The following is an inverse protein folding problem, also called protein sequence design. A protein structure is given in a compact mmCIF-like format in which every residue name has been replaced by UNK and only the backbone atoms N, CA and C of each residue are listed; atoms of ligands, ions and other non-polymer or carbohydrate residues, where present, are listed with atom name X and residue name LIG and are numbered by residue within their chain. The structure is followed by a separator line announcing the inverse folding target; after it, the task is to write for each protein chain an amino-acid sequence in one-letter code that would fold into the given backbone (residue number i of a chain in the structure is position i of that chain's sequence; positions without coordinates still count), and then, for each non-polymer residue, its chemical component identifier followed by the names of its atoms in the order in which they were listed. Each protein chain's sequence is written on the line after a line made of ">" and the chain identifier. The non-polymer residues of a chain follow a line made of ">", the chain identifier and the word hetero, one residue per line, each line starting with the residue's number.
data_IF_186001762342
#
_entry.id   IF_186001762342
#
_cell.length_a   1.000
_cell.length_b   1.000
_cell.length_c   1.000
_cell.angle_alpha   90.00
_cell.angle_beta   90.00
_cell.angle_gamma   90.00
#
_symmetry.space_group_name_H-M   'P 1'
#
loop_
_entity.id
_entity.type
_entity.pdbx_description
1 polymer ?
#
# COMPACT_ATOMS: atom_id res chain seq x y z
N UNK A 1 8.36 5.44 11.18
CA UNK A 1 8.04 4.55 12.68
C UNK A 1 9.49 4.78 13.46
N UNK A 2 11.08 5.25 13.30
CA UNK A 2 11.64 5.68 14.44
C UNK A 2 11.30 7.33 15.03
N UNK A 3 10.34 8.04 14.19
CA UNK A 3 10.40 9.05 14.77
C UNK A 3 8.96 8.82 15.71
N UNK A 4 8.05 7.93 15.55
CA UNK A 4 6.85 7.41 16.05
C UNK A 4 7.44 7.10 17.40
N UNK A 5 8.02 5.94 17.37
CA UNK A 5 8.22 4.79 18.70
C UNK A 5 9.23 6.09 19.89
N UNK A 6 10.19 6.99 19.26
CA UNK A 6 10.65 8.07 20.12
C UNK A 6 9.82 9.22 20.70
N UNK A 7 9.17 9.39 20.16
CA UNK A 7 8.16 10.91 20.34
C UNK A 7 6.80 10.53 21.48
N UNK A 8 6.51 8.93 20.37
CA UNK A 8 4.60 8.83 21.12
C UNK A 8 5.33 7.97 22.27
N UNK A 9 5.83 8.74 23.29
CA UNK A 9 5.27 7.92 24.83
C UNK A 9 3.85 8.28 25.20
N UNK A 10 3.27 7.51 26.15
CA UNK A 10 2.12 7.34 27.17
C UNK A 10 1.69 9.11 27.46
N UNK A 11 2.76 9.38 27.76
CA UNK A 11 2.59 11.28 28.85
C UNK A 11 2.78 12.22 27.56
N UNK A 12 3.37 11.44 26.23
CA UNK A 12 3.79 12.75 25.18
C UNK A 12 2.10 12.75 24.43
N UNK A 13 1.47 11.04 24.61
CA UNK A 13 0.15 10.88 23.89
C UNK A 13 -0.62 11.95 24.53
N UNK A 14 -1.12 11.74 25.87
CA UNK A 14 -2.08 12.57 26.61
C UNK A 14 -1.84 14.20 25.98
N UNK A 15 -0.96 14.47 25.89
CA UNK A 15 -0.68 15.92 25.34
C UNK A 15 -1.00 16.40 24.55
N UNK A 16 -0.81 15.52 23.60
CA UNK A 16 -1.29 15.55 21.60
C UNK A 16 -2.98 15.65 21.49
N UNK A 17 -3.03 14.47 22.34
CA UNK A 17 -4.39 14.41 22.17
C UNK A 17 -5.44 15.29 23.09
N UNK A 18 -5.24 15.85 24.28
CA UNK A 18 -5.77 17.11 24.50
C UNK A 18 -5.60 18.31 24.02
N UNK A 19 -4.33 18.12 22.75
CA UNK A 19 -4.27 19.74 22.15
C UNK A 19 -5.10 19.55 20.70
N UNK A 20 -5.14 18.33 20.39
CA UNK A 20 -5.72 18.09 19.07
C UNK A 20 -7.63 17.57 19.45
N UNK A 21 -7.60 17.79 20.19
CA UNK A 21 -9.48 17.55 20.80
C UNK A 21 -10.33 18.63 20.24
N UNK A 22 -10.94 17.94 19.60
CA UNK A 22 -12.33 19.18 18.78
C UNK A 22 -11.76 19.39 17.51
N UNK A 23 -10.25 18.95 16.92
CA UNK A 23 -10.18 18.77 15.26
C UNK A 23 -10.37 17.90 14.56
N UNK A 24 -10.73 17.43 13.38
CA UNK A 24 -9.97 16.33 12.55
C UNK A 24 -9.19 15.53 12.86
N UNK A 25 -7.66 16.06 13.49
CA UNK A 25 -6.57 15.10 13.50
C UNK A 25 -6.98 14.23 14.88
N UNK A 26 -8.04 14.70 15.94
CA UNK A 26 -8.49 14.02 17.05
C UNK A 26 -9.15 12.39 16.36
N UNK A 27 -9.20 12.35 15.54
CA UNK A 27 -10.05 10.94 15.11
C UNK A 27 -8.69 9.86 14.10
N UNK A 28 -7.63 10.71 14.03
CA UNK A 28 -6.30 10.18 12.83
C UNK A 28 -4.84 9.55 14.42
N UNK A 29 -5.34 10.90 15.24
CA UNK A 29 -4.31 10.62 16.10
C UNK A 29 -4.69 9.89 17.58
N UNK A 30 -5.52 8.75 17.32
CA UNK A 30 -5.75 7.82 18.54
C UNK A 30 -5.25 6.33 19.14
N UNK A 31 -5.12 6.65 20.11
CA UNK A 31 -4.30 5.08 20.52
C UNK A 31 -4.01 5.65 22.46
N UNK A 32 -4.36 4.36 23.16
CA UNK A 32 -3.88 4.41 24.65
C UNK A 32 -2.38 3.71 24.74
N UNK A 33 -2.20 2.95 23.83
CA UNK A 33 -0.86 1.91 23.61
C UNK A 33 -0.55 2.09 22.36
N UNK A 34 1.09 1.59 22.38
CA UNK A 34 1.78 2.35 21.72
C UNK A 34 1.20 1.25 19.96
N UNK A 35 0.74 0.38 20.04
CA UNK A 35 0.15 -0.54 19.16
C UNK A 35 -0.85 0.12 18.75
N UNK A 36 -2.18 0.38 19.40
CA UNK A 36 -3.42 1.10 19.41
C UNK A 36 -2.73 2.55 18.15
N UNK A 37 -1.28 3.00 19.04
CA UNK A 37 -1.10 4.47 17.85
C UNK A 37 -0.77 3.62 17.15
N UNK A 38 -0.32 3.41 16.70
CA UNK A 38 0.68 2.11 15.39
C UNK A 38 -0.92 2.37 14.22
N UNK A 39 -1.58 1.03 15.05
CA UNK A 39 -3.29 1.05 13.89
C UNK A 39 -3.69 1.95 13.83
N UNK A 40 -3.90 2.95 14.42
CA UNK A 40 -5.42 4.19 13.83
C UNK A 40 -4.40 5.49 13.32
N UNK A 41 -2.69 5.53 13.80
CA UNK A 41 -2.45 6.64 12.52
C UNK A 41 -1.62 6.36 11.81
N UNK A 42 -0.38 5.44 12.31
CA UNK A 42 0.37 4.58 11.14
C UNK A 42 0.06 4.63 10.34
N UNK A 43 -1.24 2.79 10.51
CA UNK A 43 -1.56 2.27 9.54
C UNK A 43 -2.28 2.72 8.28
N UNK A 44 -3.32 4.10 9.04
CA UNK A 44 -4.21 4.55 8.52
C UNK A 44 -3.60 5.63 7.37
N UNK A 45 -2.60 6.04 7.80
CA UNK A 45 -2.26 7.15 6.85
C UNK A 45 -0.78 6.88 6.48
N UNK A 46 0.34 6.92 7.35
CA UNK A 46 1.25 6.74 6.41
C UNK A 46 1.88 5.48 5.68
N UNK A 47 1.42 4.23 6.65
CA UNK A 47 1.62 3.08 6.06
C UNK A 47 1.36 2.69 4.48
N UNK A 48 0.08 3.31 4.38
CA UNK A 48 -0.56 3.57 3.05
C UNK A 48 -0.28 4.64 1.96
N UNK A 49 0.19 5.84 2.37
CA UNK A 49 0.20 7.04 1.61
C UNK A 49 1.74 6.58 1.15
N UNK A 50 2.71 6.44 1.18
CA UNK A 50 3.86 6.82 0.80
C UNK A 50 3.99 5.11 -0.07
N UNK A 51 3.82 4.04 0.10
CA UNK A 51 3.91 2.92 -0.55
C UNK A 51 3.16 2.55 -1.58
N UNK A 52 1.77 3.82 -1.65
CA UNK A 52 0.89 3.53 -3.00
C UNK A 52 1.58 4.67 -4.20
N UNK A 53 2.08 5.85 -2.98
CA UNK A 53 2.87 6.43 -4.51
C UNK A 53 4.18 6.23 -5.36
N UNK A 54 4.76 4.77 -4.32
CA UNK A 54 5.71 4.49 -5.27
C UNK A 54 4.96 3.70 -5.92
N UNK A 55 4.41 2.38 -5.56
CA UNK A 55 3.58 1.71 -6.47
C UNK A 55 3.17 2.25 -8.00
N UNK A 56 2.44 3.77 -7.77
CA UNK A 56 1.86 4.34 -8.91
C UNK A 56 3.22 4.14 -9.50
N UNK A 57 4.27 5.46 -9.45
CA UNK A 57 5.26 5.88 -10.02
C UNK A 57 6.06 4.80 -10.69
N UNK A 58 6.53 3.78 -9.24
CA UNK A 58 6.96 2.41 -10.42
C UNK A 58 5.86 1.74 -11.00
N UNK A 59 5.22 1.39 -10.77
CA UNK A 59 4.11 0.64 -11.82
C UNK A 59 3.84 1.27 -13.26
N UNK A 60 4.22 2.53 -13.42
CA UNK A 60 3.96 3.20 -14.40
C UNK A 60 5.68 3.53 -14.91
N UNK A 61 6.99 3.47 -14.51
CA UNK A 61 7.78 3.38 -15.26
C UNK A 61 8.35 2.02 -15.57
N UNK A 62 7.51 0.83 -15.33
CA UNK A 62 8.30 -0.19 -15.70
C UNK A 62 8.25 -0.64 -16.88
N UNK A 63 6.83 -0.46 -17.67
CA UNK A 63 5.88 -0.52 -18.66
C UNK A 63 5.86 0.54 -19.57
N UNK A 64 4.40 1.76 -19.24
CA UNK A 64 4.40 2.80 -19.67
C UNK A 64 5.01 3.83 -20.07
N UNK A 65 5.89 4.03 -19.03
CA UNK A 65 6.81 4.91 -19.43
C UNK A 65 7.69 4.39 -20.34
N UNK A 66 7.70 3.37 -20.86
CA UNK A 66 9.12 2.51 -21.28
C UNK A 66 8.63 2.98 -23.08
N UNK A 67 7.74 2.33 -22.71
CA UNK A 67 6.73 2.45 -24.30
C UNK A 67 6.39 3.86 -24.88
N UNK A 68 6.09 4.51 -23.92
CA UNK A 68 5.90 6.38 -24.08
C UNK A 68 7.23 6.93 -25.07
N UNK A 69 8.30 6.46 -24.02
CA UNK A 69 9.76 7.38 -24.68
C UNK A 69 10.35 6.62 -25.75
N UNK A 70 9.97 5.48 -26.39
CA UNK A 70 10.14 4.73 -27.19
C UNK A 70 11.57 3.70 -26.90
N UNK A 71 12.09 3.85 -25.87
CA UNK A 71 13.13 3.36 -25.10
C UNK A 71 12.86 1.70 -25.34
N UNK A 72 11.64 1.35 -25.60
CA UNK A 72 10.76 -0.03 -25.12
C UNK A 72 11.44 -0.53 -26.70
N UNK A 73 11.55 -0.24 -27.92
CA UNK A 73 12.55 -0.60 -28.86
C UNK A 73 14.02 -1.11 -28.96
N UNK A 74 14.69 -0.10 -27.47
CA UNK A 74 16.07 -1.34 -27.43
C UNK A 74 16.22 -2.28 -27.04
N UNK A 75 14.93 -2.92 -25.75
CA UNK A 75 14.66 -3.93 -24.99
C UNK A 75 14.20 -4.86 -25.89
N UNK A 76 13.39 -4.63 -27.37
CA UNK A 76 13.13 -5.48 -28.45
C UNK A 76 14.17 -6.47 -29.43
N UNK A 77 15.26 -5.13 -29.14
CA UNK A 77 16.55 -5.35 -30.82
C UNK A 77 17.23 -6.30 -29.37
N UNK A 78 17.11 -7.06 -28.18
CA UNK A 78 18.18 -7.91 -27.51
C UNK A 78 16.90 -9.13 -27.41
N UNK A 79 17.33 -10.70 -27.57
CA UNK A 79 16.35 -11.63 -27.67
C UNK A 79 15.36 -12.23 -27.02
N UNK A 80 15.18 -11.32 -25.92
CA UNK A 80 14.16 -11.50 -24.97
C UNK A 80 12.27 -11.28 -25.52
N UNK A 81 11.56 -12.38 -25.02
CA UNK A 81 10.21 -12.17 -25.38
C UNK A 81 9.71 -10.78 -24.59
N UNK A 82 8.36 -10.35 -25.36
CA UNK A 82 7.80 -9.22 -24.54
C UNK A 82 6.99 -9.98 -23.14
N UNK A 83 6.88 -11.20 -23.21
CA UNK A 83 6.28 -11.38 -22.28
C UNK A 83 7.27 -11.87 -21.05
N UNK A 84 8.93 -12.28 -21.40
CA UNK A 84 9.24 -12.44 -20.32
C UNK A 84 10.20 -10.62 -19.49
N UNK A 85 9.69 -10.03 -20.55
CA UNK A 85 9.90 -8.51 -19.75
C UNK A 85 8.68 -7.64 -18.88
N UNK A 86 7.91 -8.22 -19.01
CA UNK A 86 6.65 -7.66 -18.70
C UNK A 86 6.28 -8.77 -16.99
N UNK A 87 6.79 -10.02 -16.97
CA UNK A 87 7.00 -10.78 -16.18
C UNK A 87 7.97 -10.44 -15.06
N UNK A 88 8.97 -10.49 -15.72
CA UNK A 88 10.31 -9.45 -15.25
C UNK A 88 9.95 -8.40 -14.19
N UNK A 89 9.09 -7.46 -14.67
CA UNK A 89 8.49 -6.15 -14.34
C UNK A 89 7.62 -6.25 -13.37
N UNK A 90 6.98 -7.33 -13.27
CA UNK A 90 5.88 -7.70 -12.29
C UNK A 90 6.46 -8.30 -11.14
N UNK A 91 7.88 -9.20 -10.98
CA UNK A 91 8.37 -9.83 -9.93
C UNK A 91 8.99 -8.74 -9.51
N UNK A 92 9.37 -7.84 -10.40
CA UNK A 92 10.52 -6.79 -9.82
C UNK A 92 9.71 -5.46 -8.98
N UNK A 93 8.31 -5.70 -9.15
CA UNK A 93 7.56 -4.69 -8.40
C UNK A 93 6.92 -5.31 -7.05
N UNK A 94 6.67 -6.80 -6.98
CA UNK A 94 6.22 -7.59 -5.97
C UNK A 94 7.40 -7.99 -5.21
N UNK A 95 8.90 -7.98 -5.38
CA UNK A 95 9.80 -7.98 -4.67
C UNK A 95 10.15 -7.20 -4.19
N UNK A 96 10.05 -6.22 -5.00
CA UNK A 96 10.44 -4.51 -4.18
C UNK A 96 9.68 -3.96 -2.97
N UNK A 97 8.51 -4.18 -3.21
CA UNK A 97 7.37 -4.43 -2.22
C UNK A 97 7.52 -5.22 -0.80
N UNK A 98 7.49 -6.21 -1.39
CA UNK A 98 7.59 -7.73 -0.16
C UNK A 98 9.37 -7.10 0.47
N UNK A 99 9.88 -6.60 -0.17
CA UNK A 99 11.68 -5.98 0.34
C UNK A 99 11.02 -4.80 0.92
N UNK A 100 10.61 -3.90 0.75
CA UNK A 100 10.53 -2.73 1.44
C UNK A 100 9.49 -2.76 3.08
N UNK A 101 8.74 -3.75 2.76
CA UNK A 101 7.71 -4.40 4.51
C UNK A 101 8.98 -4.88 5.34
N UNK A 102 9.36 -6.13 4.78
CA UNK A 102 10.39 -6.75 5.26
C UNK A 102 11.45 -5.93 6.31
N UNK A 103 12.20 -4.72 5.46
CA UNK A 103 12.73 -3.65 6.15
C UNK A 103 11.96 -2.93 7.05
N UNK A 104 10.69 -2.30 6.65
CA UNK A 104 10.17 -1.46 7.30
C UNK A 104 9.61 -2.30 9.08
N UNK A 105 9.44 -3.77 9.07
CA UNK A 105 9.03 -4.68 10.00
C UNK A 105 10.45 -4.93 10.96
N UNK A 106 11.48 -4.79 10.22
CA UNK A 106 12.66 -5.35 10.91
C UNK A 106 13.08 -4.08 11.68
N UNK A 107 13.38 -2.56 11.17
CA UNK A 107 13.34 -1.26 11.67
C UNK A 107 12.65 -1.13 12.66
N UNK A 108 10.94 -1.30 12.26
CA UNK A 108 10.15 -1.31 13.61
C UNK A 108 9.49 -2.03 14.73
N UNK A 109 10.72 -3.49 14.63
CA UNK A 109 10.83 -3.61 15.71
C UNK A 109 11.94 -3.64 16.49
N UNK A 110 13.30 -3.20 15.88
CA UNK A 110 14.56 -2.75 16.50
C UNK A 110 14.02 -1.81 17.34
N UNK A 111 13.41 -0.87 16.12
CA UNK A 111 13.48 0.75 17.20
C UNK A 111 12.42 0.86 18.56
N UNK A 112 11.47 -0.42 18.18
CA UNK A 112 10.63 -0.02 19.32
C UNK A 112 11.02 -1.13 20.71
N UNK A 113 12.20 -2.06 20.49
CA UNK A 113 12.66 -2.70 21.79
C UNK A 113 13.74 -1.68 22.42
N UNK A 114 14.50 -0.95 21.12
CA UNK A 114 15.28 0.25 21.65
C UNK A 114 14.64 1.24 22.67
N UNK A 115 13.59 1.89 22.05
CA UNK A 115 12.47 2.90 22.43
C UNK A 115 11.60 2.56 23.85
N UNK A 116 10.98 1.67 23.54
CA UNK A 116 9.97 1.13 24.82
C UNK A 116 10.08 -0.18 24.51
N UNK A 117 10.82 -0.51 25.36
CA UNK A 117 11.23 -2.06 25.47
C UNK A 117 9.69 -2.99 26.26
N UNK A 118 9.62 -4.10 25.76
CA UNK A 118 8.40 -4.78 26.14
C UNK A 118 6.65 -3.97 26.02
N UNK A 119 6.96 -2.97 24.85
CA UNK A 119 5.51 -2.30 24.40
C UNK A 119 4.85 -2.92 23.76
N UNK A 120 5.35 -3.41 22.17
CA UNK A 120 5.71 -4.23 20.89
C UNK A 120 5.19 -5.26 20.96
N UNK A 121 3.95 -5.77 21.05
CA UNK A 121 3.03 -6.63 20.77
C UNK A 121 3.98 -7.49 19.45
N UNK A 122 5.27 -7.84 19.29
CA UNK A 122 5.71 -8.73 17.91
C UNK A 122 4.73 -9.26 16.87
N UNK A 123 3.84 -10.36 17.14
CA UNK A 123 3.30 -11.29 16.68
C UNK A 123 2.36 -10.11 15.83
N UNK A 124 1.39 -9.45 16.43
CA UNK A 124 0.83 -8.44 16.32
C UNK A 124 1.22 -7.32 15.64
N UNK A 125 2.11 -7.05 15.39
CA UNK A 125 3.02 -5.94 14.27
C UNK A 125 3.64 -6.35 13.06
N UNK A 126 4.09 -8.01 13.15
CA UNK A 126 4.30 -8.60 11.95
C UNK A 126 3.04 -8.75 11.29
N UNK A 127 1.73 -8.99 11.65
CA UNK A 127 1.00 -9.44 11.23
C UNK A 127 -0.34 -8.31 10.22
N UNK A 128 0.08 -7.25 11.17
CA UNK A 128 -0.24 -5.69 10.65
C UNK A 128 0.46 -5.58 9.05
N UNK A 129 1.90 -5.74 9.08
CA UNK A 129 2.75 -5.89 8.33
C UNK A 129 2.74 -6.67 6.64
N UNK A 130 1.66 -7.75 7.47
CA UNK A 130 1.65 -8.97 5.99
C UNK A 130 0.20 -8.17 5.58
N UNK A 131 -0.74 -7.56 6.69
CA UNK A 131 -1.82 -7.13 5.80
C UNK A 131 -1.65 -6.00 4.87
N UNK A 132 -0.79 -5.24 5.47
CA UNK A 132 -0.62 -3.97 4.32
C UNK A 132 0.59 -3.95 3.53
N UNK A 133 1.32 -5.55 3.57
CA UNK A 133 1.67 -5.85 2.15
C UNK A 133 0.95 -6.23 1.18
N UNK A 134 -0.24 -7.40 1.62
CA UNK A 134 -0.80 -7.51 0.62
C UNK A 134 -2.18 -6.82 0.08
N UNK A 135 -2.64 -5.80 1.36
CA UNK A 135 -3.22 -4.41 0.37
C UNK A 135 -2.29 -3.64 -0.73
N UNK A 136 -1.05 -3.46 -0.40
CA UNK A 136 -0.27 -2.83 -1.40
C UNK A 136 0.05 -3.38 -2.36
N UNK A 137 0.31 -4.91 -2.72
CA UNK A 137 0.37 -6.24 -3.57
C UNK A 137 -0.78 -5.75 -4.46
N UNK A 138 -2.51 -5.62 -3.91
CA UNK A 138 -3.32 -5.27 -4.56
C UNK A 138 -3.57 -4.06 -5.20
N UNK A 139 -2.73 -2.90 -4.38
CA UNK A 139 -2.75 -1.49 -4.79
C UNK A 139 -1.87 -1.56 -6.44
N UNK A 140 -0.46 -2.71 -6.50
CA UNK A 140 0.39 -2.16 -7.14
C UNK A 140 -0.47 -2.76 -8.27
N UNK A 141 -0.97 -4.10 -8.09
CA UNK A 141 -1.49 -4.55 -9.80
C UNK A 141 -2.28 -4.00 -10.30
N UNK A 142 -3.06 -2.79 -9.53
CA UNK A 142 -3.67 -1.83 -10.26
C UNK A 142 -3.02 -0.93 -11.31
N UNK A 143 -2.04 -0.81 -10.58
CA UNK A 143 -1.39 0.65 -11.15
C UNK A 143 -0.30 0.04 -12.19
N UNK A 144 0.33 -1.47 -12.30
CA UNK A 144 0.68 -2.41 -12.82
C UNK A 144 -0.22 -2.73 -14.19
N UNK A 145 -1.38 -3.04 -13.98
CA UNK A 145 -2.24 -3.85 -15.09
C UNK A 145 -3.02 -1.75 -15.98
N UNK A 146 -3.22 -1.21 -15.27
CA UNK A 146 -3.65 0.11 -15.99
C UNK A 146 -1.88 0.35 -16.90
N UNK A 147 -0.60 0.08 -16.66
CA UNK A 147 0.53 0.27 -17.13
C UNK A 147 0.71 -0.42 -18.10
N UNK A 148 -0.07 -1.60 -18.12
CA UNK A 148 -0.11 -2.59 -19.08
C UNK A 148 -1.27 -2.49 -20.24
N UNK A 149 -2.34 -1.75 -20.34
CA UNK A 149 -3.23 -1.00 -21.07
C UNK A 149 -3.22 -0.15 -21.76
N UNK A 150 -2.39 1.26 -21.05
CA UNK A 150 -2.02 2.20 -21.49
C UNK A 150 -0.69 2.35 -22.63
N UNK A 151 -0.55 2.75 -23.96
CA UNK A 151 0.63 3.23 -23.94
C UNK A 151 1.24 4.53 -23.89
N UNK A 152 0.59 5.14 -23.26
CA UNK A 152 0.73 6.64 -22.54
C UNK A 152 1.15 6.45 -21.50
N UNK A 153 2.21 7.44 -20.69
CA UNK A 153 1.96 7.40 -19.25
C UNK A 153 1.38 8.45 -18.56
N UNK A 154 0.78 9.48 -19.30
CA UNK A 154 -0.29 9.98 -19.19
C UNK A 154 -1.39 9.40 -18.63
N UNK A 155 -2.19 8.42 -19.39
CA UNK A 155 -3.19 7.85 -18.91
C UNK A 155 -3.25 6.99 -18.21
N UNK A 156 -2.01 6.18 -18.59
CA UNK A 156 -1.27 5.63 -17.14
C UNK A 156 -1.52 5.78 -15.81
N UNK A 157 -1.06 6.46 -15.54
CA UNK A 157 -1.45 7.68 -14.02
C UNK A 157 -2.32 8.10 -14.10
N UNK A 158 -3.00 8.59 -14.82
CA UNK A 158 -4.50 8.74 -14.55
C UNK A 158 -5.09 7.83 -13.64
N UNK A 159 -5.49 6.42 -14.54
CA UNK A 159 -6.51 5.30 -14.02
C UNK A 159 -5.68 4.83 -12.90
N UNK A 160 -3.98 4.29 -13.60
CA UNK A 160 -3.27 3.50 -12.36
C UNK A 160 -2.77 4.25 -10.80
N UNK A 161 -2.94 5.17 -10.82
CA UNK A 161 -2.71 6.33 -10.15
C UNK A 161 -4.06 6.90 -9.36
N UNK A 162 -5.17 7.09 -10.14
CA UNK A 162 -6.08 7.76 -9.62
C UNK A 162 -7.20 6.91 -8.61
N UNK A 163 -7.71 5.09 -9.24
CA UNK A 163 -7.82 4.74 -8.12
C UNK A 163 -7.08 4.48 -6.74
N UNK A 164 -6.33 4.08 -6.72
CA UNK A 164 -5.34 3.92 -5.50
C UNK A 164 -5.81 5.48 -4.37
N UNK A 165 -5.54 6.63 -5.28
CA UNK A 165 -5.65 7.89 -4.63
C UNK A 165 -7.12 8.06 -3.80
N UNK A 166 -8.43 8.04 -4.89
CA UNK A 166 -9.36 7.87 -4.56
C UNK A 166 -9.80 6.58 -3.58
N UNK A 167 -9.12 5.60 -3.29
CA UNK A 167 -9.45 4.63 -2.88
C UNK A 167 -8.68 5.59 -0.80
N UNK A 168 -7.99 5.93 -1.39
CA UNK A 168 -7.11 6.61 0.11
C UNK A 168 -7.98 7.75 0.45
N UNK A 169 -8.51 8.82 -0.60
CA UNK A 169 -9.13 9.56 -0.50
C UNK A 169 -10.44 9.30 0.52
N UNK A 170 -11.56 8.46 -0.10
CA UNK A 170 -12.22 8.01 1.33
C UNK A 170 -12.09 7.47 2.17
N UNK A 171 -11.12 6.76 2.60
CA UNK A 171 -10.42 6.34 3.79
C UNK A 171 -10.13 7.51 4.70
N UNK A 172 -9.69 8.45 4.09
CA UNK A 172 -9.44 9.57 5.02
C UNK A 172 -11.09 10.60 5.31
N UNK A 173 -11.73 10.43 4.25
CA UNK A 173 -13.18 10.85 4.39
C UNK A 173 -14.08 10.42 5.87
N UNK A 174 -14.23 8.66 5.30
CA UNK A 174 -15.00 7.95 6.50
C UNK A 174 -14.16 8.24 7.89
N UNK A 175 -12.95 8.27 8.38
CA UNK A 175 -12.61 8.60 9.11
C UNK A 175 -12.83 10.34 9.97
N UNK A 176 -13.66 11.43 9.07
CA UNK A 176 -14.10 12.73 9.51
C UNK A 176 -14.99 12.29 10.04
N UNK A 177 -16.19 10.96 9.25
CA UNK A 177 -17.70 11.55 9.42
C UNK A 177 -17.92 9.90 9.88
N UNK A 178 -18.77 9.27 10.87
CA UNK A 178 -19.49 8.09 11.05
C UNK A 178 -20.53 8.14 9.85
N UNK A 179 -20.97 9.02 9.42
CA UNK A 179 -22.11 9.14 7.99
C UNK A 179 -21.68 8.57 6.60
N UNK A 180 -20.58 8.62 6.57
CA UNK A 180 -19.64 8.49 5.57
C UNK A 180 -18.67 6.79 5.32
N UNK A 181 -19.50 5.59 6.71
CA UNK A 181 -18.93 4.51 6.80
C UNK A 181 -19.27 3.60 5.71
N UNK A 182 -20.87 4.39 5.19
CA UNK A 182 -21.17 3.38 3.93
C UNK A 182 -20.05 3.31 2.93
N UNK A 183 -18.99 4.24 2.73
CA UNK A 183 -18.06 4.42 1.79
C UNK A 183 -17.24 3.48 1.71
N UNK A 184 -16.98 2.69 2.64
CA UNK A 184 -16.20 1.42 3.31
C UNK A 184 -15.95 0.64 2.39
N UNK A 185 -16.90 0.14 1.90
CA UNK A 185 -17.14 -0.76 0.48
C UNK A 185 -17.25 -0.96 -0.79
N UNK A 186 -16.55 0.07 -1.16
CA UNK A 186 -16.31 0.97 -2.36
C UNK A 186 -14.35 1.09 -2.47
N UNK A 187 -14.01 0.60 -1.27
CA UNK A 187 -13.04 0.95 -1.53
C UNK A 187 -11.80 -0.43 -0.82
N UNK A 188 -10.68 -0.71 -1.45
CA UNK A 188 -9.57 -1.77 -1.16
C UNK A 188 -9.55 -1.62 0.78
N UNK A 189 -9.73 -0.20 1.32
CA UNK A 189 -8.85 -0.09 2.55
C UNK A 189 -9.45 -0.36 3.49
N UNK A 190 -11.21 -1.30 3.18
CA UNK A 190 -12.26 -2.20 4.17
C UNK A 190 -11.60 -3.28 4.42
N UNK A 191 -10.77 -4.22 3.61
CA UNK A 191 -10.06 -5.47 3.46
C UNK A 191 -8.74 -5.47 4.27
N UNK A 192 -8.33 -3.91 4.91
CA UNK A 192 -7.04 -3.98 5.54
C UNK A 192 -7.53 -3.61 6.78
N UNK A 193 -8.56 -3.98 7.22
CA UNK A 193 -9.22 -3.58 8.96
C UNK A 193 -7.92 -4.11 10.19
N UNK A 194 -7.43 -3.10 10.44
CA UNK A 194 -6.27 -3.00 11.42
C UNK A 194 -7.11 -3.37 13.09
N UNK A 195 -8.32 -3.24 13.24
CA UNK A 195 -9.44 -3.59 14.44
C UNK A 195 -9.60 -5.01 14.47
N UNK A 196 -9.75 -5.42 13.43
CA UNK A 196 -10.12 -7.21 13.19
C UNK A 196 -8.42 -7.71 13.22
N UNK A 197 -7.84 -7.36 12.95
CA UNK A 197 -6.02 -7.53 13.62
C UNK A 197 -5.74 -7.95 14.52
N UNK A 198 -6.39 -6.70 15.69
CA UNK A 198 -5.67 -6.63 16.86
C UNK A 198 -6.71 -7.51 17.88
N UNK A 199 -7.38 -7.74 17.26
CA UNK A 199 -8.88 -8.38 17.73
C UNK A 199 -8.32 -10.10 17.50
N UNK A 200 -7.33 -10.21 16.18
CA UNK A 200 -7.19 -11.84 16.29
C UNK A 200 -8.26 -12.58 15.86
N UNK A 201 -9.14 -11.75 15.03
CA UNK A 201 -10.45 -12.42 14.43
C UNK A 201 -10.53 -11.93 13.38
N UNK A 202 -11.09 -12.64 12.58
CA UNK A 202 -12.08 -12.25 10.92
C UNK A 202 -11.08 -11.80 9.93
N UNK A 203 -9.66 -11.38 10.28
CA UNK A 203 -8.93 -10.81 8.94
C UNK A 203 -8.39 -11.79 8.09
N UNK A 204 -8.35 -13.16 7.95
CA UNK A 204 -8.04 -14.33 7.34
C UNK A 204 -8.89 -14.07 5.70
N UNK A 205 -10.22 -14.06 6.00
CA UNK A 205 -10.98 -13.66 4.85
C UNK A 205 -10.73 -12.07 3.84
N UNK A 206 -9.88 -11.18 4.49
CA UNK A 206 -10.01 -10.35 3.56
C UNK A 206 -8.49 -10.26 3.30
N UNK A 207 -7.23 -11.19 3.79
CA UNK A 207 -6.10 -11.35 3.50
C UNK A 207 -5.93 -11.87 1.80
N UNK A 208 -7.14 -13.13 1.73
CA UNK A 208 -7.18 -14.48 0.59
C UNK A 208 -7.93 -13.01 -0.05
N UNK A 209 -9.08 -12.90 -0.25
CA UNK A 209 -9.47 -11.42 -1.33
C UNK A 209 -8.12 -10.50 -1.92
N UNK A 210 -7.71 -9.63 -0.80
CA UNK A 210 -6.78 -9.06 -1.40
C UNK A 210 -5.08 -9.78 -2.50
N UNK A 211 -5.14 -11.04 -1.84
CA UNK A 211 -4.09 -11.90 -2.45
C UNK A 211 -4.93 -12.50 -3.46
N UNK A 212 -6.00 -12.66 -4.48
CA UNK A 212 -6.54 -13.08 -5.30
C UNK A 212 -6.36 -11.84 -5.98
N UNK A 213 -7.73 -10.52 -5.60
CA UNK A 213 -7.52 -9.25 -6.70
C UNK A 213 -5.89 -9.12 -7.06
N UNK A 214 -4.54 -9.37 -5.98
CA UNK A 214 -3.54 -8.88 -6.92
C UNK A 214 -3.37 -9.68 -7.53
N UNK A 215 -3.22 -10.99 -7.85
CA UNK A 215 -2.44 -12.58 -8.07
C UNK A 215 -3.43 -12.26 -9.46
N UNK A 216 -5.10 -11.82 -9.66
CA UNK A 216 -5.58 -11.71 -11.27
C UNK A 216 -5.30 -10.45 -11.82
N UNK A 217 -5.27 -9.54 -10.89
CA UNK A 217 -4.83 -8.48 -11.77
C UNK A 217 -3.49 -7.92 -12.38
N UNK A 218 -2.47 -8.56 -11.85
CA UNK A 218 -1.28 -8.83 -12.65
C UNK A 218 -1.25 -9.89 -13.59
N UNK A 219 -1.86 -11.16 -13.64
CA UNK A 219 -2.51 -12.13 -14.61
C UNK A 219 -2.94 -11.11 -16.01
N UNK A 220 -3.87 -10.37 -15.28
CA UNK A 220 -4.78 -10.01 -16.57
C UNK A 220 -3.66 -8.46 -17.61
N UNK A 221 -2.72 -7.99 -16.34
CA UNK A 221 -1.64 -7.06 -16.47
C UNK A 221 -0.68 -7.53 -17.46
N UNK A 222 0.14 -8.93 -17.11
CA UNK A 222 0.76 -9.43 -18.15
C UNK A 222 -0.19 -10.04 -19.36
N UNK A 223 -1.24 -10.90 -19.55
CA UNK A 223 -1.84 -11.09 -20.25
C UNK A 223 -1.87 -10.08 -21.71
N UNK A 224 -2.41 -8.94 -21.23
CA UNK A 224 -3.01 -7.60 -22.49
C UNK A 224 -2.10 -7.36 -22.43
N UNK A 225 -0.38 -7.15 -22.08
CA UNK A 225 0.35 -6.33 -22.77
C UNK A 225 1.26 -7.36 -23.80
N UNK A 226 1.09 -8.82 -23.44
CA UNK A 226 2.00 -9.96 -24.27
C UNK A 226 1.38 -10.14 -25.25
N UNK A 227 -0.15 -9.43 -25.40
CA UNK A 227 -1.09 -9.32 -26.83
C UNK A 227 -1.13 -8.25 -27.66
N UNK A 228 -0.38 -7.25 -27.28
CA UNK A 228 -0.50 -5.66 -27.62
C UNK A 228 -0.06 -5.82 -28.79
N UNK A 229 -0.54 -5.26 -29.60
CA UNK A 229 0.05 -4.52 -30.84
C UNK A 229 1.04 -3.02 -30.19
N UNK A 230 2.29 -2.81 -30.29
CA UNK A 230 2.46 -1.95 -29.83
C UNK A 230 3.00 -1.13 -31.11
N UNK A 231 2.79 0.20 -31.02
CA UNK A 231 2.67 1.35 -32.20
C UNK A 231 4.50 1.51 -32.20
N UNK A 232 5.54 0.76 -32.91
CA UNK A 232 6.81 1.04 -33.17
C UNK A 232 6.88 1.67 -35.07
#
# INVERSE_FOLDING_TARGET
>A
MTVISTVFTPTSMEGIETAVNGTFASNIITGTTFVEFLSNSFYALMAILFPMLYSIIVGNNLIAAKVDDGSMANFLSTPVSRREIVISSALYLILSLLLMWIIASIVGITVADITQPDSLDVDTFILLNVGVFLFHFAISSICFVASCIFNNSKYSLIIGGGIPLFFFIVNLLIKVSEDLEVLKYITLTTLFNTSNILAGSDYIGDFIILAVIGIVLYIIGIEVFARKSLPL
#
